data_IF_468936025318
#
_entry.id   IF_468936025318
#
_cell.length_a   1.000
_cell.length_b   1.000
_cell.length_c   1.000
_cell.angle_alpha   90.00
_cell.angle_beta   90.00
_cell.angle_gamma   90.00
#
_symmetry.space_group_name_H-M   'P 1'
#
loop_
_entity.id
_entity.type
_entity.pdbx_description
1 polymer ?
#
# COMPACT_ATOMS: atom_id res chain seq x y z
N UNK A 1 -5.54 21.57 -6.22
CA UNK A 1 -5.86 20.43 -4.91
C UNK A 1 -4.48 19.67 -5.28
N UNK A 2 -4.18 19.44 -3.74
CA UNK A 2 -3.28 18.15 -3.65
C UNK A 2 -3.44 17.08 -4.14
N UNK A 3 -2.86 16.27 -5.12
CA UNK A 3 -3.15 14.92 -5.54
C UNK A 3 -3.47 13.65 -4.62
N UNK A 4 -4.28 13.32 -5.04
CA UNK A 4 -4.45 12.01 -4.63
C UNK A 4 -3.11 10.93 -3.81
N UNK A 5 -3.37 10.43 -2.52
CA UNK A 5 -2.71 9.90 -2.16
C UNK A 5 -2.76 8.53 -1.78
N UNK A 6 -2.32 7.08 -2.31
CA UNK A 6 -2.71 5.79 -1.63
C UNK A 6 -1.45 5.27 -1.18
N UNK A 7 -1.49 4.68 0.11
CA UNK A 7 -0.31 3.74 0.94
C UNK A 7 -0.54 2.39 0.30
N UNK A 8 0.81 1.60 -0.25
CA UNK A 8 0.21 0.01 -0.82
C UNK A 8 1.53 -0.32 0.56
N UNK A 9 0.94 -1.44 1.39
CA UNK A 9 1.29 -2.24 2.27
C UNK A 9 1.76 -3.26 1.86
N UNK A 10 2.59 -4.31 2.23
CA UNK A 10 2.77 -5.64 2.48
C UNK A 10 4.17 -5.64 2.70
N UNK A 11 4.32 -7.34 2.83
CA UNK A 11 5.60 -8.01 3.00
C UNK A 11 6.65 -8.08 2.53
N UNK A 12 7.90 -8.11 3.09
CA UNK A 12 9.03 -7.42 3.16
C UNK A 12 9.48 -9.05 2.28
N UNK A 13 9.11 -9.99 2.38
CA UNK A 13 9.44 -11.01 2.04
C UNK A 13 8.23 -11.64 1.50
N UNK A 14 7.73 -11.51 0.39
CA UNK A 14 6.30 -11.91 -0.65
C UNK A 14 6.54 -12.86 -1.52
N UNK A 15 5.11 -13.41 -1.89
CA UNK A 15 5.42 -14.44 -2.94
C UNK A 15 5.07 -13.50 -4.33
N UNK A 16 5.18 -14.22 -5.55
CA UNK A 16 5.42 -13.70 -6.55
C UNK A 16 4.59 -13.38 -6.83
N UNK A 17 3.03 -13.92 -6.66
CA UNK A 17 1.56 -13.16 -6.96
C UNK A 17 0.85 -11.97 -6.46
N UNK A 18 1.76 -11.90 -5.07
CA UNK A 18 1.73 -10.45 -4.33
C UNK A 18 2.95 -9.20 -4.78
N UNK A 19 3.54 -9.74 -5.50
CA UNK A 19 5.00 -8.49 -6.18
C UNK A 19 4.05 -8.43 -7.65
N UNK A 20 3.68 -9.44 -8.00
CA UNK A 20 3.14 -9.21 -9.63
C UNK A 20 1.96 -8.12 -9.56
N UNK A 21 1.09 -8.34 -8.12
CA UNK A 21 -0.21 -7.91 -7.87
C UNK A 21 0.25 -6.58 -7.55
N UNK A 22 0.87 -6.06 -6.88
CA UNK A 22 1.81 -4.69 -6.20
C UNK A 22 2.34 -3.92 -7.37
N UNK A 23 2.72 -4.79 -8.22
CA UNK A 23 3.42 -4.04 -9.81
C UNK A 23 2.37 -3.16 -10.51
N UNK A 24 1.30 -4.12 -10.46
CA UNK A 24 -0.40 -4.04 -11.39
C UNK A 24 -0.99 -3.05 -10.89
N UNK A 25 -0.88 -2.89 -9.73
CA UNK A 25 -1.49 -1.65 -8.36
C UNK A 25 -0.67 -0.37 -8.53
N UNK A 26 0.20 -0.75 -8.87
CA UNK A 26 1.23 0.66 -8.97
C UNK A 26 0.98 1.30 -10.07
N UNK A 27 1.08 0.53 -10.98
CA UNK A 27 0.95 1.13 -12.92
C UNK A 27 -0.28 1.97 -12.92
N UNK A 28 -1.60 1.10 -11.81
CA UNK A 28 -2.68 1.36 -11.90
C UNK A 28 -2.61 2.75 -11.49
N UNK A 29 -2.31 2.70 -10.18
CA UNK A 29 -2.67 4.34 -9.47
C UNK A 29 -1.58 5.59 -9.98
N UNK A 30 -0.35 5.23 -10.53
CA UNK A 30 0.57 6.11 -11.27
C UNK A 30 -0.64 6.72 -12.33
N UNK A 31 -0.94 5.74 -13.27
CA UNK A 31 -2.07 6.44 -14.59
C UNK A 31 -3.66 6.66 -14.02
N UNK A 32 -3.92 6.97 -12.75
CA UNK A 32 -5.32 7.46 -12.51
C UNK A 32 -4.13 8.63 -11.96
N UNK A 33 -3.17 9.11 -11.78
CA UNK A 33 -3.08 10.31 -11.27
C UNK A 33 -2.27 10.23 -9.43
N UNK A 34 -2.28 9.08 -9.15
CA UNK A 34 -2.30 9.22 -7.63
C UNK A 34 -0.68 8.90 -7.24
N UNK A 35 -0.58 9.26 -6.48
CA UNK A 35 0.99 9.62 -5.23
C UNK A 35 0.74 8.06 -4.54
N UNK A 36 1.85 7.81 -4.88
CA UNK A 36 2.08 5.93 -4.55
C UNK A 36 2.43 6.31 -3.22
N UNK A 37 2.27 6.00 -1.97
CA UNK A 37 3.43 5.85 -0.76
C UNK A 37 3.67 4.63 -0.21
N UNK A 38 4.83 4.25 0.14
CA UNK A 38 5.07 2.44 0.51
C UNK A 38 6.41 3.04 1.53
N UNK A 39 6.83 2.06 2.01
CA UNK A 39 7.95 1.76 3.09
C UNK A 39 9.27 1.59 2.47
N UNK A 40 9.32 1.41 0.99
CA UNK A 40 10.47 1.86 -0.03
C UNK A 40 11.29 0.44 0.57
N UNK A 41 10.93 -0.51 0.93
CA UNK A 41 12.16 -1.59 1.17
C UNK A 41 11.90 -2.46 -0.42
N UNK A 42 12.47 -3.62 -0.23
CA UNK A 42 12.26 -4.78 -0.85
C UNK A 42 10.78 -5.64 -1.09
N UNK A 43 10.08 -6.30 -1.71
CA UNK A 43 9.48 -7.14 -1.79
C UNK A 43 7.72 -6.43 -2.31
N UNK A 44 6.82 -6.43 -1.67
CA UNK A 44 5.94 -5.65 -2.27
C UNK A 44 5.76 -4.36 -2.47
N UNK A 45 6.72 -3.99 -1.46
CA UNK A 45 7.08 -2.35 -1.85
C UNK A 45 8.60 -1.39 -3.26
N UNK A 46 8.95 -2.66 -3.28
CA UNK A 46 9.85 -2.49 -4.48
C UNK A 46 9.07 -3.10 -5.91
N UNK A 47 8.15 -3.99 -5.83
CA UNK A 47 7.12 -4.36 -7.06
C UNK A 47 5.98 -3.07 -6.69
N UNK A 48 5.60 -2.54 -6.07
CA UNK A 48 4.54 -1.15 -6.65
C UNK A 48 5.02 0.18 -6.82
N UNK A 49 6.62 0.45 -6.56
CA UNK A 49 7.82 1.37 -6.74
C UNK A 49 7.73 1.12 -8.17
N UNK A 50 7.89 -0.12 -8.77
CA UNK A 50 8.50 -0.29 -9.99
C UNK A 50 7.97 -0.17 -10.71
N UNK A 51 6.27 -0.42 -10.43
CA UNK A 51 4.99 -0.21 -11.32
C UNK A 51 4.67 0.80 -11.97
N UNK A 52 4.60 1.42 -10.55
CA UNK A 52 3.87 3.52 -10.14
C UNK A 52 5.21 4.36 -10.93
N UNK A 53 6.50 3.71 -11.09
CA UNK A 53 7.98 5.03 -11.91
C UNK A 53 7.99 4.14 -13.20
N UNK A 54 7.56 2.99 -13.35
CA UNK A 54 7.48 3.10 -14.60
C UNK A 54 6.27 3.79 -15.75
N UNK A 55 5.22 3.55 -15.11
CA UNK A 55 4.11 4.45 -15.47
C UNK A 55 4.44 6.18 -15.62
N UNK A 56 5.36 6.26 -15.19
CA UNK A 56 5.65 7.69 -14.82
C UNK A 56 5.03 8.57 -13.68
N UNK A 57 4.75 7.49 -12.50
CA UNK A 57 4.05 8.17 -11.28
C UNK A 57 5.06 8.69 -10.36
N UNK A 58 4.72 9.41 -8.99
CA UNK A 58 5.15 9.77 -8.03
C UNK A 58 5.24 8.48 -7.29
N UNK A 59 6.14 8.76 -6.32
CA UNK A 59 6.49 7.37 -5.32
C UNK A 59 7.15 7.76 -4.49
N UNK A 60 6.54 7.77 -3.22
CA UNK A 60 6.84 7.97 -1.71
C UNK A 60 7.52 7.35 -0.79
N UNK A 61 8.71 6.72 -0.61
CA UNK A 61 8.66 5.54 0.44
C UNK A 61 9.08 6.68 1.84
N UNK A 62 9.14 6.18 2.73
CA UNK A 62 8.39 6.03 4.12
C UNK A 62 9.61 5.44 5.09
N UNK A 63 10.64 5.51 5.07
CA UNK A 63 12.01 4.57 5.62
C UNK A 63 11.83 4.29 7.23
N UNK A 64 11.90 2.89 7.41
CA UNK A 64 11.85 2.85 9.38
C UNK A 64 13.48 3.29 9.67
N UNK A 65 14.43 3.03 8.81
CA UNK A 65 15.50 3.31 9.50
C UNK A 65 16.46 4.75 8.51
N UNK A 66 17.73 4.79 8.71
CA UNK A 66 18.11 6.06 7.86
C UNK A 66 19.47 5.29 6.57
N UNK A 67 18.92 3.74 6.36
CA UNK A 67 20.19 2.89 5.90
C UNK A 67 19.48 3.07 4.43
N UNK A 68 20.74 3.99 3.83
CA UNK A 68 20.04 4.51 2.24
C UNK A 68 20.55 3.28 1.01
N UNK A 69 21.36 2.08 1.81
CA UNK A 69 21.78 1.50 0.65
C UNK A 69 20.40 0.01 0.56
N UNK A 70 19.26 -0.03 1.62
CA UNK A 70 18.03 -0.51 2.02
C UNK A 70 17.06 -0.17 0.77
N UNK A 71 17.00 0.32 0.08
CA UNK A 71 15.90 1.01 -0.63
C UNK A 71 15.67 0.35 -2.14
N UNK A 72 14.52 -0.10 -2.51
CA UNK A 72 14.03 -0.40 -3.76
C UNK A 72 14.39 0.82 -4.72
N UNK A 73 14.65 0.45 -5.82
CA UNK A 73 14.42 1.39 -6.91
C UNK A 73 12.98 1.74 -7.30
N UNK A 74 12.89 3.17 -7.92
CA UNK A 74 11.80 3.51 -8.72
C UNK A 74 10.81 4.82 -7.48
N UNK A 75 11.91 4.97 -6.57
CA UNK A 75 11.19 6.12 -5.61
C UNK A 75 11.97 6.85 -6.01
N UNK A 76 10.89 8.42 -5.90
CA UNK A 76 10.77 9.74 -6.37
C UNK A 76 11.13 10.11 -5.21
N UNK A 77 10.86 9.67 -3.96
CA UNK A 77 11.21 10.66 -2.73
C UNK A 77 11.49 9.53 -1.28
N UNK A 78 12.56 10.11 -0.73
CA UNK A 78 12.76 9.04 0.47
C UNK A 78 12.45 9.98 1.78
N UNK A 79 11.92 9.69 2.61
CA UNK A 79 11.41 10.23 4.16
C UNK A 79 12.35 9.19 5.05
N UNK A 80 13.22 9.83 5.44
CA UNK A 80 14.17 9.04 6.38
C UNK A 80 13.81 9.38 7.74
N UNK A 81 12.72 8.16 8.59
CA UNK A 81 12.40 8.84 9.64
C UNK A 81 13.16 8.36 10.90
N UNK A 82 14.50 7.47 10.81
CA UNK A 82 14.93 6.34 11.90
C UNK A 82 13.74 6.28 13.07
N UNK A 83 12.30 5.87 12.60
CA UNK A 83 11.79 5.39 13.59
C UNK A 83 11.41 4.15 14.19
N UNK A 84 11.72 3.29 13.04
CA UNK A 84 11.35 1.75 13.40
C UNK A 84 10.24 1.49 12.62
N UNK A 85 9.22 0.61 13.31
CA UNK A 85 7.54 0.74 13.11
C UNK A 85 7.13 1.21 13.21
N UNK A 86 7.49 2.54 14.14
CA UNK A 86 6.27 3.95 14.62
C UNK A 86 6.31 4.61 13.08
N UNK A 87 6.98 4.64 12.17
CA UNK A 87 6.45 5.00 11.13
C UNK A 87 5.37 4.95 10.41
N UNK A 88 4.99 3.66 10.87
CA UNK A 88 3.70 2.86 9.65
C UNK A 88 2.64 3.79 10.38
N UNK A 89 2.34 4.60 11.57
CA UNK A 89 1.14 5.86 11.27
C UNK A 89 1.75 6.84 10.68
N UNK A 90 2.87 7.41 10.29
CA UNK A 90 3.28 8.25 9.25
C UNK A 90 2.51 7.81 7.71
N UNK A 91 2.95 6.84 7.46
CA UNK A 91 2.54 6.79 6.03
C UNK A 91 0.79 6.16 6.52
N UNK A 92 -0.14 5.95 7.13
CA UNK A 92 -1.27 5.71 7.59
C UNK A 92 -2.13 6.99 7.20
N UNK A 93 -1.47 7.91 8.13
CA UNK A 93 -1.73 9.19 8.62
C UNK A 93 -1.76 10.34 7.29
N UNK A 94 -0.96 9.74 6.64
CA UNK A 94 -0.59 10.56 5.12
C UNK A 94 -1.06 10.55 3.92
N UNK A 95 -2.39 9.57 3.87
CA UNK A 95 -2.81 9.31 2.66
C UNK A 95 -4.13 9.11 2.67
N UNK A 96 -5.04 8.64 1.32
CA UNK A 96 -6.32 9.01 1.39
C UNK A 96 -6.48 8.04 0.81
N UNK A 97 -6.37 6.49 1.38
CA UNK A 97 -6.63 5.14 1.01
C UNK A 97 -5.59 4.62 1.33
N UNK A 98 -5.72 3.13 1.95
CA UNK A 98 -4.87 2.29 2.03
C UNK A 98 -5.21 0.61 0.90
N UNK A 99 -4.32 0.37 0.43
CA UNK A 99 -4.69 -1.18 -0.07
C UNK A 99 -3.19 -2.08 0.58
N UNK A 100 -3.49 -3.23 1.10
CA UNK A 100 -3.03 -3.93 2.08
C UNK A 100 -2.35 -5.17 0.92
N UNK A 101 -1.61 -5.86 0.35
CA UNK A 101 -1.43 -7.11 -0.83
C UNK A 101 0.08 -8.11 0.74
N UNK A 102 -1.18 -9.21 0.48
CA UNK A 102 -0.38 -10.14 1.33
C UNK A 102 -0.79 -10.28 2.80
N UNK A 103 0.13 -10.91 3.04
CA UNK A 103 0.37 -11.14 4.75
C UNK A 103 1.80 -10.84 5.70
N UNK A 104 2.55 -10.08 6.65
CA UNK A 104 3.21 -9.65 7.77
C UNK A 104 2.51 -9.16 8.85
N UNK A 105 3.21 -9.27 9.73
CA UNK A 105 2.80 -8.46 11.29
C UNK A 105 3.39 -7.38 11.03
N UNK A 106 4.09 -6.76 10.13
CA UNK A 106 4.03 -5.22 9.90
C UNK A 106 3.28 -5.32 9.38
N UNK A 107 2.62 -5.52 8.03
CA UNK A 107 1.32 -5.59 6.86
C UNK A 107 -0.04 -5.55 7.87
N UNK A 108 0.17 -6.22 8.96
CA UNK A 108 -0.97 -6.24 9.69
C UNK A 108 -1.27 -5.32 10.75
N UNK A 109 -0.30 -4.64 10.69
CA UNK A 109 -0.19 -3.59 11.72
C UNK A 109 -0.46 -2.07 11.22
N UNK A 110 -0.50 -2.64 10.04
CA UNK A 110 -0.60 -0.81 8.97
C UNK A 110 -2.14 -1.17 8.47
N UNK A 111 -2.84 -2.11 8.51
CA UNK A 111 -3.58 -2.88 8.29
C UNK A 111 -5.02 -2.13 9.14
N UNK A 112 -4.17 -2.70 10.74
CA UNK A 112 -5.02 -2.13 12.06
C UNK A 112 -5.13 -0.40 12.17
N UNK A 113 -3.71 0.39 11.98
CA UNK A 113 -4.13 1.29 11.83
C UNK A 113 -4.64 2.07 10.91
N UNK A 114 -4.98 1.88 9.87
CA UNK A 114 -5.90 2.03 9.25
C UNK A 114 -6.88 2.07 9.30
N UNK A 115 -7.35 1.10 9.82
CA UNK A 115 -9.14 0.95 10.14
C UNK A 115 -9.26 1.53 11.67
N UNK A 116 -7.99 1.70 12.67
CA UNK A 116 -7.90 2.41 13.85
C UNK A 116 -8.19 4.28 13.25
N UNK A 117 -7.64 4.74 12.40
CA UNK A 117 -7.50 5.73 11.71
C UNK A 117 -9.34 6.25 11.50
N UNK A 118 -9.60 5.33 10.05
CA UNK A 118 -10.96 5.38 9.75
C UNK A 118 -11.33 6.62 8.89
N UNK A 119 -12.10 6.87 8.27
CA UNK A 119 -12.85 7.74 7.31
C UNK A 119 -12.26 7.45 6.01
N UNK A 120 -11.33 6.54 5.52
CA UNK A 120 -10.54 6.40 4.69
C UNK A 120 -10.60 5.11 3.41
N UNK A 121 -10.82 4.96 2.41
CA UNK A 121 -11.36 3.48 2.14
C UNK A 121 -9.93 2.45 2.56
N UNK A 122 -10.29 1.10 3.28
CA UNK A 122 -8.75 0.01 3.82
C UNK A 122 -9.32 -0.75 2.88
N UNK A 123 -8.74 -1.14 2.17
CA UNK A 123 -8.77 -2.98 1.06
C UNK A 123 -7.60 -3.48 1.07
N UNK A 124 -7.78 -5.08 0.67
CA UNK A 124 -7.04 -6.25 1.23
C UNK A 124 -6.81 -7.17 -0.29
N UNK A 125 -5.89 -7.33 -0.30
CA UNK A 125 -5.94 -7.72 -1.97
C UNK A 125 -4.82 -9.01 -1.40
N UNK A 126 -5.20 -10.05 -0.88
CA UNK A 126 -4.86 -11.45 -0.49
C UNK A 126 -4.13 -11.47 0.82
N UNK A 127 -5.01 -10.15 1.90
CA UNK A 127 -4.59 -9.98 3.11
C UNK A 127 -5.02 -10.91 4.47
N UNK A 128 -5.26 -10.14 5.50
CA UNK A 128 -5.75 -10.75 6.43
C UNK A 128 -6.84 -11.23 6.72
N UNK A 129 -7.18 -12.60 7.20
CA UNK A 129 -8.65 -12.70 8.10
C UNK A 129 -8.32 -12.68 9.73
N UNK A 130 -9.18 -12.02 10.15
CA UNK A 130 -9.19 -11.73 11.83
C UNK A 130 -10.10 -11.96 12.05
N UNK A 131 -10.03 -12.71 13.59
CA UNK A 131 -11.16 -13.11 14.17
C UNK A 131 -11.23 -12.77 15.48
N UNK A 132 -12.35 -12.67 16.29
CA UNK A 132 -12.44 -11.95 17.94
C UNK A 132 -13.22 -12.94 18.28
N UNK A 133 -13.14 -13.61 19.49
CA UNK A 133 -14.06 -14.72 19.44
C UNK A 133 -14.51 -15.95 18.22
N UNK A 134 -13.73 -16.29 17.57
CA UNK A 134 -14.83 -17.13 16.68
C UNK A 134 -15.15 -16.14 15.43
N UNK A 135 -15.43 -14.95 15.84
CA UNK A 135 -15.85 -14.14 14.50
C UNK A 135 -15.37 -13.18 14.06
N UNK A 136 -15.28 -12.95 12.26
CA UNK A 136 -14.36 -12.42 12.02
C UNK A 136 -14.83 -10.91 12.18
N UNK A 137 -13.58 -10.23 11.88
CA UNK A 137 -13.46 -9.05 12.20
C UNK A 137 -13.46 -8.39 10.79
N UNK A 138 -14.56 -7.34 10.70
CA UNK A 138 -14.01 -6.47 9.03
C UNK A 138 -13.50 -5.20 9.38
N UNK A 139 -12.08 -5.45 8.68
CA UNK A 139 -10.78 -4.85 8.49
C UNK A 139 -11.20 -4.05 6.87
N UNK A 140 -12.03 -3.83 6.41
CA UNK A 140 -12.06 -3.19 4.99
C UNK A 140 -12.42 -4.28 4.18
N UNK A 141 -12.41 -3.50 2.86
CA UNK A 141 -12.95 -4.62 1.71
C UNK A 141 -12.02 -5.28 1.29
N UNK A 142 -12.62 -6.23 0.52
CA UNK A 142 -11.65 -7.45 0.02
C UNK A 142 -11.69 -7.37 -1.49
N UNK A 143 -10.49 -7.13 -2.10
CA UNK A 143 -10.66 -7.40 -3.55
C UNK A 143 -9.81 -8.56 -4.09
N UNK A 144 -10.45 -8.95 -5.20
CA UNK A 144 -9.88 -10.26 -6.13
C UNK A 144 -8.91 -10.00 -6.61
N UNK A 145 -9.15 -8.63 -7.32
CA UNK A 145 -8.07 -8.07 -8.57
C UNK A 145 -7.24 -6.89 -8.04
N UNK A 146 -6.22 -6.31 -8.78
CA UNK A 146 -5.20 -5.76 -8.87
C UNK A 146 -6.46 -4.02 -8.88
N UNK A 147 -7.29 -4.09 -10.13
CA UNK A 147 -8.24 -3.30 -11.28
C UNK A 147 -9.23 -2.88 -9.74
N UNK A 148 -9.46 -3.95 -9.23
CA UNK A 148 -11.06 -4.17 -8.33
C UNK A 148 -9.95 -3.36 -6.97
N UNK A 149 -8.93 -3.46 -6.45
CA UNK A 149 -8.36 -2.99 -5.30
C UNK A 149 -8.60 -1.63 -5.69
N UNK A 150 -7.60 -1.24 -6.78
CA UNK A 150 -7.57 0.43 -6.99
C UNK A 150 -8.82 1.24 -7.28
N UNK A 151 -9.71 0.49 -7.52
CA UNK A 151 -11.37 1.24 -7.88
C UNK A 151 -11.82 1.21 -6.38
N UNK A 152 -11.81 0.41 -5.59
CA UNK A 152 -12.24 0.56 -4.12
C UNK A 152 -11.43 1.79 -3.34
N UNK A 153 -10.07 1.38 -3.59
CA UNK A 153 -9.21 2.77 -2.96
C UNK A 153 -9.64 4.01 -3.33
N UNK A 154 -9.72 4.31 -4.75
CA UNK A 154 -10.02 5.62 -5.41
C UNK A 154 -11.64 5.73 -4.77
N UNK A 155 -12.47 4.67 -4.67
CA UNK A 155 -14.29 5.14 -3.71
C UNK A 155 -14.77 5.40 -5.34
N UNK A 156 -14.75 4.73 -6.62
CA UNK A 156 -14.92 4.56 -7.55
C UNK A 156 -15.65 3.15 -8.07
N UNK A 157 -16.41 2.90 -8.95
CA UNK A 157 -17.04 1.79 -9.39
C UNK A 157 -15.76 1.06 -9.98
N UNK A 158 -15.71 -0.36 -10.09
CA UNK A 158 -14.80 -0.98 -10.71
C UNK A 158 -14.97 -0.90 -12.75
N UNK A 159 -16.42 -0.61 -13.16
CA UNK A 159 -16.64 -0.78 -14.29
C UNK A 159 -15.75 1.03 -14.95
N UNK A 160 -15.23 1.77 -14.44
CA UNK A 160 -15.04 2.70 -14.49
C UNK A 160 -13.40 2.92 -14.37
N UNK A 161 -12.39 1.93 -14.65
CA UNK A 161 -11.62 1.55 -15.11
C UNK A 161 -10.76 0.22 -16.27
N UNK A 162 -11.59 0.17 -16.49
CA UNK A 162 -11.38 -0.42 -18.26
C UNK A 162 -11.12 0.60 -19.20
#
# INVERSE_FOLDING_TARGET
MVARQIAVCGPRDCRDIDAERAEEVGRLLAEAGVTVVCGGGRGVMAAVARGASAAGGLVVGIRPDTDRDAICDGLSVVIWTGMGEARNSIIVESVDGVIVIGGSPGTLSELALANRRGGIPVVQLGGWEVFRDGEPVDLGAVAATPTEAVALALGRGVDAME
#
